data_IF_954138492288
#
_entry.id   IF_954138492288
#
_cell.length_a   1.000
_cell.length_b   1.000
_cell.length_c   1.000
_cell.angle_alpha   90.00
_cell.angle_beta   90.00
_cell.angle_gamma   90.00
#
_symmetry.space_group_name_H-M   'P 1'
#
loop_
_entity.id
_entity.type
_entity.pdbx_description
1 polymer ?
#
# COMPACT_ATOMS: atom_id res chain seq x y z
N UNK A 1 -13.68 6.16 -17.10
CA UNK A 1 -13.86 7.33 -15.99
C UNK A 1 -12.47 7.48 -15.34
N UNK A 2 -12.19 8.55 -15.35
CA UNK A 2 -10.96 9.58 -14.45
C UNK A 2 -11.01 8.95 -13.12
N UNK A 3 -9.67 8.23 -12.58
CA UNK A 3 -9.45 8.23 -11.09
C UNK A 3 -9.45 9.42 -9.97
N UNK A 4 -10.50 8.47 -9.04
CA UNK A 4 -10.80 9.65 -8.72
C UNK A 4 -9.14 10.05 -7.46
N UNK A 5 -9.36 11.27 -7.00
CA UNK A 5 -7.95 11.32 -5.93
C UNK A 5 -7.56 10.39 -4.80
N UNK A 6 -8.25 9.21 -4.37
CA UNK A 6 -7.93 8.22 -3.55
C UNK A 6 -7.38 7.00 -4.18
N UNK A 7 -8.29 6.91 -5.44
CA UNK A 7 -7.90 5.73 -6.48
C UNK A 7 -6.62 5.60 -6.82
N UNK A 8 -6.26 7.73 -7.44
CA UNK A 8 -5.07 7.72 -7.38
C UNK A 8 -3.81 7.35 -6.65
N UNK A 9 -3.98 7.60 -5.34
CA UNK A 9 -3.14 7.66 -4.25
C UNK A 9 -3.05 6.23 -3.61
N UNK A 10 -3.81 5.36 -4.15
CA UNK A 10 -3.46 3.73 -3.72
C UNK A 10 -3.14 3.18 -5.53
N UNK A 11 -3.10 3.38 -6.32
CA UNK A 11 -2.30 3.29 -7.61
C UNK A 11 -0.62 3.99 -7.92
N UNK A 12 -0.63 4.90 -6.78
CA UNK A 12 0.55 5.61 -6.80
C UNK A 12 1.60 4.46 -5.88
N UNK A 13 0.88 3.61 -4.58
CA UNK A 13 1.29 3.17 -3.80
C UNK A 13 1.95 1.51 -4.58
N UNK A 14 0.98 1.20 -5.42
CA UNK A 14 1.40 0.18 -6.24
C UNK A 14 2.74 0.20 -7.33
N UNK A 15 2.65 1.38 -7.84
CA UNK A 15 3.45 1.80 -8.78
C UNK A 15 5.06 1.94 -8.03
N UNK A 16 5.68 2.75 -6.34
CA UNK A 16 6.11 2.38 -5.64
C UNK A 16 6.69 0.88 -5.28
N UNK A 17 5.63 0.09 -4.90
CA UNK A 17 5.64 -1.31 -4.78
C UNK A 17 6.34 -1.97 -5.64
N UNK A 18 5.69 -1.80 -6.97
CA UNK A 18 6.56 -2.32 -8.57
C UNK A 18 8.10 -2.05 -8.47
N UNK A 19 8.43 -0.32 -7.93
CA UNK A 19 9.69 -0.08 -8.54
C UNK A 19 10.57 -0.96 -7.43
N UNK A 20 10.23 -0.83 -6.44
CA UNK A 20 10.84 -1.17 -5.18
C UNK A 20 11.73 -2.58 -4.99
N UNK A 21 10.39 -3.62 -5.41
CA UNK A 21 10.46 -5.26 -6.25
C UNK A 21 11.03 -5.34 -7.59
N UNK A 22 11.41 -4.30 -8.21
CA UNK A 22 11.85 -4.15 -9.16
C UNK A 22 13.83 -4.51 -9.00
N UNK A 23 13.51 -3.26 -8.26
CA UNK A 23 15.16 -2.80 -7.32
C UNK A 23 15.56 -4.55 -6.59
N UNK A 24 14.65 -5.19 -5.70
CA UNK A 24 15.09 -5.81 -4.83
C UNK A 24 15.19 -7.58 -6.00
N UNK A 25 14.82 -7.32 -6.79
CA UNK A 25 14.86 -8.73 -7.54
C UNK A 25 16.36 -8.83 -8.49
N UNK A 26 16.73 -7.34 -8.75
CA UNK A 26 17.95 -7.05 -9.29
C UNK A 26 19.12 -7.37 -8.41
N UNK A 27 18.61 -7.08 -7.01
CA UNK A 27 19.71 -7.19 -5.67
C UNK A 27 19.82 -9.17 -5.80
N UNK A 28 18.51 -9.70 -6.16
CA UNK A 28 18.81 -11.04 -5.95
C UNK A 28 19.27 -12.00 -7.21
N UNK A 29 19.65 -11.04 -8.05
CA UNK A 29 19.96 -11.91 -9.48
C UNK A 29 19.00 -12.15 -10.01
N UNK A 30 17.55 -11.95 -10.07
CA UNK A 30 15.94 -12.64 -10.53
C UNK A 30 15.91 -11.57 -11.66
N UNK A 31 16.24 -10.55 -11.72
CA UNK A 31 16.08 -9.42 -12.56
C UNK A 31 16.72 -8.83 -13.29
N UNK A 32 16.85 -8.81 -14.98
CA UNK A 32 18.38 -7.96 -15.51
C UNK A 32 17.57 -7.56 -16.41
N UNK A 33 17.06 -6.17 -15.96
CA UNK A 33 16.85 -4.88 -16.76
C UNK A 33 17.44 -3.61 -17.00
N UNK A 34 17.80 -3.79 -18.28
CA UNK A 34 18.44 -2.21 -18.93
C UNK A 34 18.30 -1.08 -17.61
N UNK A 35 19.74 -0.71 -17.54
CA UNK A 35 19.79 0.58 -16.77
C UNK A 35 18.97 1.47 -17.02
N UNK A 36 18.37 1.63 -18.15
CA UNK A 36 17.59 2.70 -18.57
C UNK A 36 15.97 2.78 -18.11
N UNK A 37 15.61 1.27 -18.12
CA UNK A 37 14.69 0.87 -17.50
C UNK A 37 14.33 1.30 -15.82
N UNK A 38 15.33 1.53 -15.38
CA UNK A 38 15.19 2.23 -13.86
C UNK A 38 15.05 3.66 -13.75
N UNK A 39 15.57 3.94 -14.42
CA UNK A 39 15.48 5.99 -14.55
C UNK A 39 14.26 5.87 -15.38
N UNK A 40 14.02 5.40 -16.30
CA UNK A 40 12.46 5.51 -17.25
C UNK A 40 11.12 4.70 -16.08
N UNK A 41 11.73 4.66 -15.38
CA UNK A 41 10.60 3.97 -14.05
C UNK A 41 10.38 5.29 -12.86
N UNK A 42 11.76 5.24 -12.64
CA UNK A 42 11.16 6.43 -11.39
C UNK A 42 10.98 7.73 -12.01
N UNK A 43 11.82 8.15 -13.08
CA UNK A 43 10.92 9.44 -13.38
C UNK A 43 9.35 9.35 -13.98
N UNK A 44 8.88 8.25 -14.34
CA UNK A 44 7.52 7.83 -13.91
C UNK A 44 7.05 8.13 -12.78
N UNK A 45 7.50 7.43 -11.92
CA UNK A 45 7.19 7.06 -10.49
C UNK A 45 6.83 8.78 -10.23
N UNK A 46 8.25 9.31 -10.21
CA UNK A 46 8.25 11.40 -9.70
C UNK A 46 7.43 12.04 -10.81
N UNK A 47 6.84 11.68 -11.79
CA UNK A 47 5.47 12.55 -12.28
C UNK A 47 4.12 12.10 -11.75
N UNK A 48 3.62 11.23 -11.73
CA UNK A 48 2.58 10.25 -11.35
C UNK A 48 2.69 10.79 -9.32
N UNK A 49 3.83 11.13 -8.95
CA UNK A 49 3.62 11.12 -7.37
C UNK A 49 3.21 12.67 -7.62
N UNK A 50 3.83 13.90 -8.51
CA UNK A 50 4.08 15.07 -8.16
C UNK A 50 2.40 15.86 -8.47
N UNK A 51 1.80 14.35 -10.18
CA UNK A 51 0.43 14.66 -10.36
C UNK A 51 -0.64 14.23 -9.40
N UNK A 52 -0.55 13.50 -8.48
CA UNK A 52 -1.08 13.13 -7.31
C UNK A 52 -1.21 14.08 -6.28
N UNK A 53 -0.11 14.54 -5.79
CA UNK A 53 0.03 15.60 -4.78
C UNK A 53 -1.07 17.03 -5.36
N UNK A 54 -0.82 17.69 -6.49
CA UNK A 54 -1.58 18.43 -7.50
C UNK A 54 -3.14 18.15 -6.83
N UNK A 55 -3.36 16.82 -7.25
CA UNK A 55 -4.53 16.64 -7.43
C UNK A 55 -5.73 16.42 -6.20
N UNK A 56 -4.75 16.06 -5.11
CA UNK A 56 -4.89 16.18 -3.66
C UNK A 56 -5.06 17.36 -2.96
N UNK A 57 -4.54 18.38 -3.64
CA UNK A 57 -4.32 20.23 -3.17
C UNK A 57 -5.19 20.73 -3.61
N UNK A 58 -5.92 20.26 -5.24
CA UNK A 58 -6.94 20.55 -5.94
C UNK A 58 -8.29 20.49 -5.31
N UNK A 59 -8.36 19.25 -4.14
CA UNK A 59 -9.89 18.98 -3.13
C UNK A 59 -10.08 20.22 -2.17
N UNK A 60 -9.26 20.97 -2.05
CA UNK A 60 -9.55 22.38 -0.96
C UNK A 60 -9.48 21.69 0.64
N UNK A 61 -8.77 20.51 0.84
CA UNK A 61 -9.09 19.91 1.83
C UNK A 61 -9.19 20.91 3.01
N UNK A 62 -9.72 20.53 4.17
CA UNK A 62 -9.91 21.65 5.38
C UNK A 62 -8.57 21.20 6.05
N UNK A 63 -7.97 22.43 6.64
CA UNK A 63 -6.67 22.46 7.24
C UNK A 63 -6.86 21.95 8.87
N UNK A 64 -7.23 20.51 8.99
CA UNK A 64 -7.36 19.60 9.91
C UNK A 64 -6.04 19.62 10.26
N UNK A 65 -5.55 19.01 11.67
CA UNK A 65 -4.33 18.30 11.61
C UNK A 65 -3.76 16.82 10.83
N UNK A 66 -4.83 16.14 10.75
CA UNK A 66 -4.75 14.79 10.50
C UNK A 66 -4.33 15.02 9.02
N UNK A 67 -4.98 15.82 7.87
CA UNK A 67 -4.77 16.39 6.78
C UNK A 67 -3.57 16.58 6.62
N UNK A 68 -3.45 17.99 7.20
CA UNK A 68 -2.18 18.59 6.96
C UNK A 68 -1.34 17.87 7.36
N UNK A 69 -0.65 16.72 8.36
CA UNK A 69 0.44 16.09 8.16
C UNK A 69 0.19 14.72 7.11
N UNK A 70 -0.65 14.68 7.06
CA UNK A 70 -0.61 13.71 5.63
C UNK A 70 -0.24 14.17 4.18
N UNK A 71 -0.86 15.59 3.88
CA UNK A 71 -0.28 16.53 3.17
C UNK A 71 1.03 16.54 3.10
N UNK A 72 1.59 16.77 4.11
CA UNK A 72 3.45 16.85 4.26
C UNK A 72 3.80 15.88 4.15
N UNK A 73 3.13 14.45 4.88
CA UNK A 73 4.17 13.21 4.14
C UNK A 73 3.79 13.31 3.12
N UNK A 74 3.13 13.34 2.37
CA UNK A 74 2.97 12.80 0.70
C UNK A 74 3.98 13.78 0.27
N UNK A 75 4.23 15.14 0.25
CA UNK A 75 5.29 15.72 -0.20
C UNK A 75 6.71 15.69 0.22
N UNK A 76 6.58 15.34 1.49
CA UNK A 76 7.90 14.14 1.47
C UNK A 76 8.43 13.48 0.98
N UNK A 77 7.19 12.21 0.64
CA UNK A 77 7.40 11.15 -0.13
C UNK A 77 7.93 11.52 -1.74
N UNK A 78 7.33 12.41 -1.84
CA UNK A 78 7.63 13.41 -3.60
C UNK A 78 9.26 13.94 -3.47
N UNK A 79 9.66 14.65 -2.62
CA UNK A 79 11.22 14.78 -2.57
C UNK A 79 12.21 13.77 -2.48
N UNK A 80 11.48 12.94 -1.43
CA UNK A 80 12.52 11.51 -1.28
C UNK A 80 12.35 10.89 -2.90
N UNK A 81 11.33 10.85 -3.73
CA UNK A 81 11.65 9.93 -4.96
C UNK A 81 12.19 10.89 -6.12
N UNK A 82 12.10 12.42 -6.18
CA UNK A 82 13.04 12.89 -6.44
C UNK A 82 14.78 12.56 -6.16
N UNK A 83 15.09 12.54 -5.01
CA UNK A 83 16.30 12.27 -4.56
C UNK A 83 16.67 10.87 -5.05
N UNK A 84 15.45 9.81 -5.40
CA UNK A 84 15.88 8.49 -5.90
C UNK A 84 16.27 8.83 -7.41
N UNK A 85 15.31 9.74 -8.25
CA UNK A 85 15.70 9.80 -9.63
C UNK A 85 17.00 9.99 -9.81
N UNK A 86 17.46 10.93 -9.33
CA UNK A 86 18.94 11.69 -8.92
C UNK A 86 19.62 10.72 -9.08
N UNK A 87 19.84 9.31 -7.79
CA UNK A 87 20.71 8.69 -7.67
C UNK A 87 20.24 7.71 -9.12
N UNK A 88 19.20 7.60 -9.55
CA UNK A 88 19.55 6.46 -10.42
C UNK A 88 19.57 6.76 -11.84
N UNK A 89 19.52 8.13 -12.31
CA UNK A 89 20.52 8.85 -13.16
C UNK A 89 21.90 8.61 -13.15
N UNK A 90 22.08 9.28 -11.71
CA UNK A 90 23.37 9.06 -11.78
C UNK A 90 23.95 7.54 -12.09
N UNK A 91 23.68 6.58 -11.67
CA UNK A 91 23.53 5.26 -11.74
C UNK A 91 24.48 4.68 -12.80
N UNK A 92 23.26 5.44 -14.04
CA UNK A 92 23.79 5.07 -15.68
C UNK A 92 25.12 5.42 -15.92
N UNK A 93 25.73 6.44 -15.45
CA UNK A 93 27.29 7.11 -15.30
C UNK A 93 28.03 5.84 -15.07
N UNK A 94 28.02 5.41 -14.25
CA UNK A 94 28.93 4.51 -13.12
C UNK A 94 28.70 2.80 -14.06
N UNK A 95 28.01 2.62 -14.86
CA UNK A 95 27.77 1.13 -15.65
C UNK A 95 29.22 0.78 -16.08
N UNK A 96 29.77 -0.79 -15.12
CA UNK A 96 30.71 -1.12 -15.91
C UNK A 96 30.37 -1.49 -17.39
N UNK A 97 31.31 -1.64 -18.44
CA UNK A 97 31.38 -2.08 -19.86
C UNK A 97 30.48 -3.40 -19.80
N UNK A 98 29.66 -3.09 -20.74
CA UNK A 98 28.96 -4.72 -21.24
C UNK A 98 29.27 -5.95 -21.26
N UNK A 99 30.55 -6.38 -20.81
CA UNK A 99 31.23 -7.54 -20.83
C UNK A 99 31.34 -7.84 -19.60
N UNK A 100 30.83 -7.34 -18.69
CA UNK A 100 31.07 -7.68 -17.10
C UNK A 100 29.65 -8.25 -16.98
N UNK A 101 28.63 -8.74 -17.53
CA UNK A 101 27.36 -9.11 -17.64
C UNK A 101 26.90 -10.03 -16.84
N UNK A 102 27.02 -10.60 -15.87
CA UNK A 102 26.49 -11.48 -14.43
C UNK A 102 26.48 -11.23 -13.43
N UNK A 103 27.42 -10.58 -12.95
CA UNK A 103 27.50 -10.20 -11.36
C UNK A 103 26.14 -9.49 -11.05
N UNK A 104 25.90 -9.84 -10.07
CA UNK A 104 25.15 -9.16 -8.85
C UNK A 104 25.58 -7.91 -8.67
N UNK A 105 25.10 -6.51 -8.93
CA UNK A 105 25.11 -5.64 -8.38
C UNK A 105 25.89 -5.79 -6.84
N UNK A 106 26.81 -5.29 -7.12
CA UNK A 106 27.67 -4.76 -5.22
C UNK A 106 26.70 -3.70 -4.43
N UNK A 107 25.85 -3.95 -3.51
CA UNK A 107 25.07 -2.78 -2.99
C UNK A 107 25.95 -1.82 -2.48
N UNK A 108 26.97 -1.24 -2.31
CA UNK A 108 27.97 -0.83 -1.57
C UNK A 108 28.98 0.18 -2.76
N UNK A 109 28.93 -0.59 -4.13
CA UNK A 109 30.19 -0.08 -4.89
C UNK A 109 29.43 0.57 -6.20
N UNK A 110 29.68 1.63 -6.90
CA UNK A 110 29.14 1.87 -7.89
C UNK A 110 27.84 1.36 -8.38
N UNK A 111 27.37 1.61 -9.23
CA UNK A 111 25.95 1.25 -10.20
C UNK A 111 25.65 0.35 -8.58
N UNK A 112 25.70 -0.34 -8.02
CA UNK A 112 24.47 -1.15 -7.32
C UNK A 112 24.29 -0.29 -6.18
N UNK A 113 25.33 0.93 -5.33
CA UNK A 113 25.14 1.58 -4.14
C UNK A 113 24.40 3.01 -4.83
N UNK A 114 24.08 3.29 -5.80
CA UNK A 114 22.93 4.25 -5.91
C UNK A 114 21.74 3.95 -6.27
N UNK A 115 21.60 2.67 -6.77
CA UNK A 115 20.60 1.83 -6.83
C UNK A 115 19.94 1.50 -5.57
N UNK A 116 21.09 0.80 -4.69
CA UNK A 116 20.60 1.09 -3.28
C UNK A 116 20.08 2.08 -2.51
N UNK A 117 20.73 3.13 -2.66
CA UNK A 117 20.17 5.02 -2.15
C UNK A 117 18.76 4.97 -2.89
N UNK A 118 18.33 4.83 -3.88
CA UNK A 118 17.00 4.96 -4.30
C UNK A 118 16.29 4.16 -3.84
N UNK A 119 16.25 2.98 -3.12
CA UNK A 119 15.82 1.74 -2.84
C UNK A 119 15.61 2.09 -0.97
N UNK A 120 16.43 2.86 -0.75
CA UNK A 120 16.44 2.99 0.42
C UNK A 120 15.24 4.18 0.40
N UNK A 121 15.47 5.68 -0.11
CA UNK A 121 14.19 6.95 -0.03
C UNK A 121 13.30 6.46 -0.69
N UNK A 122 12.98 5.41 -1.33
CA UNK A 122 11.61 5.17 -1.85
C UNK A 122 10.48 3.75 -0.76
N UNK A 123 11.52 3.14 0.16
CA UNK A 123 11.02 2.02 0.83
C UNK A 123 9.98 2.39 1.69
N UNK A 124 9.78 3.31 2.20
CA UNK A 124 8.37 3.31 2.88
C UNK A 124 7.67 4.07 2.41
N UNK A 125 7.64 4.53 1.01
CA UNK A 125 6.76 5.53 0.61
C UNK A 125 5.17 4.32 0.38
N UNK A 126 4.91 3.12 -0.31
CA UNK A 126 3.84 2.89 0.01
C UNK A 126 2.97 2.43 1.32
N UNK A 127 3.57 2.28 2.35
CA UNK A 127 3.08 2.47 3.39
C UNK A 127 2.56 3.95 4.05
N UNK A 128 3.69 4.85 3.72
CA UNK A 128 3.08 6.42 3.89
C UNK A 128 2.18 7.14 3.18
N UNK A 129 2.10 6.22 1.20
CA UNK A 129 0.92 7.05 1.08
C UNK A 129 -0.44 6.07 1.47
N UNK A 130 -0.30 5.12 1.17
CA UNK A 130 -1.72 3.95 1.72
C UNK A 130 -2.16 4.63 3.04
N UNK A 131 -1.28 5.17 4.41
CA UNK A 131 -1.58 5.80 5.58
C UNK A 131 -2.31 7.32 5.36
N UNK A 132 -1.50 8.12 4.43
CA UNK A 132 -1.90 9.62 4.50
C UNK A 132 -3.21 9.14 3.27
N UNK A 133 -3.70 8.32 2.28
CA UNK A 133 -4.76 8.03 1.77
C UNK A 133 -5.91 8.11 2.94
N UNK A 134 -5.51 7.18 3.51
CA UNK A 134 -6.85 6.81 4.44
C UNK A 134 -7.43 8.38 5.37
N UNK A 135 -6.49 9.28 5.78
CA UNK A 135 -6.63 10.38 6.71
C UNK A 135 -7.54 11.26 5.78
N UNK A 136 -6.92 11.67 3.90
CA UNK A 136 -7.59 12.25 3.28
C UNK A 136 -9.20 12.04 2.85
N UNK A 137 -9.29 10.92 2.77
CA UNK A 137 -10.23 9.79 2.18
C UNK A 137 -11.59 10.21 3.37
N UNK A 138 -11.31 10.57 4.32
CA UNK A 138 -12.39 10.05 5.74
C UNK A 138 -12.73 11.73 5.75
N UNK A 139 -12.05 12.79 4.98
CA UNK A 139 -12.27 14.40 5.00
C UNK A 139 -12.60 14.44 3.87
N UNK A 140 -12.43 13.98 2.78
CA UNK A 140 -13.48 13.95 1.40
C UNK A 140 -14.68 13.39 1.44
N UNK A 141 -15.28 12.44 2.02
CA UNK A 141 -16.45 11.87 2.26
C UNK A 141 -17.24 12.39 3.05
N UNK A 142 -16.63 13.35 4.25
CA UNK A 142 -17.71 14.63 4.84
C UNK A 142 -18.44 15.21 4.01
N UNK A 143 -17.47 16.04 2.56
CA UNK A 143 -18.10 16.63 1.77
C UNK A 143 -19.01 16.17 0.52
N UNK A 144 -19.17 15.12 0.39
CA UNK A 144 -19.96 14.21 -0.29
C UNK A 144 -20.88 13.24 0.65
N UNK A 145 -21.55 14.05 1.24
CA UNK A 145 -22.31 13.53 1.90
C UNK A 145 -24.12 12.91 0.60
N UNK A 146 -23.39 11.66 -0.07
CA UNK A 146 -24.65 11.07 -0.55
C UNK A 146 -24.10 9.25 -0.41
N UNK A 147 -24.90 8.72 0.53
CA UNK A 147 -24.57 7.52 1.52
C UNK A 147 -24.70 6.15 0.20
N UNK A 148 -24.16 5.80 -0.33
CA UNK A 148 -24.02 4.37 -0.77
C UNK A 148 -23.46 3.36 0.14
N UNK A 149 -23.65 2.96 0.75
CA UNK A 149 -23.12 1.63 1.53
C UNK A 149 -22.35 0.76 0.77
N UNK A 150 -21.10 0.70 0.94
CA UNK A 150 -20.68 -0.35 0.27
C UNK A 150 -20.65 -1.47 1.47
N UNK A 151 -21.68 -2.68 0.80
CA UNK A 151 -22.13 -4.28 1.44
C UNK A 151 -21.38 -4.97 0.41
N UNK A 152 -20.37 -5.23 1.81
CA UNK A 152 -19.99 -6.70 1.59
C UNK A 152 -18.29 -7.03 1.96
N UNK A 153 -17.48 -6.28 2.18
CA UNK A 153 -16.43 -6.29 3.07
C UNK A 153 -16.33 -6.04 4.42
N UNK A 154 -16.08 -7.61 4.97
CA UNK A 154 -15.60 -7.86 6.71
C UNK A 154 -14.03 -6.63 6.52
N UNK A 155 -14.14 -6.25 8.53
CA UNK A 155 -12.33 -6.05 8.70
C UNK A 155 -11.42 -6.91 8.43
N UNK A 156 -11.36 -8.22 8.00
CA UNK A 156 -10.41 -9.00 7.37
C UNK A 156 -10.04 -8.51 6.31
N UNK A 157 -10.90 -8.89 5.52
CA UNK A 157 -10.87 -8.29 4.03
C UNK A 157 -10.43 -6.94 3.73
N UNK A 158 -11.20 -6.14 4.50
CA UNK A 158 -10.55 -4.39 4.49
C UNK A 158 -9.11 -4.41 4.99
N UNK A 159 -8.33 -5.21 5.87
CA UNK A 159 -7.31 -4.88 6.22
C UNK A 159 -6.23 -5.97 5.41
N UNK A 160 -6.70 -6.68 4.83
CA UNK A 160 -6.13 -7.77 3.70
C UNK A 160 -5.93 -6.75 2.60
N UNK A 161 -6.91 -5.80 1.88
CA UNK A 161 -6.65 -5.20 0.75
C UNK A 161 -5.80 -4.08 1.09
N UNK A 162 -5.79 -3.35 2.91
CA UNK A 162 -4.91 -2.34 2.77
C UNK A 162 -3.17 -2.69 2.81
N UNK A 163 -2.81 -4.36 3.01
CA UNK A 163 -1.77 -4.44 3.72
C UNK A 163 -1.00 -4.99 1.99
N UNK A 164 -2.33 -5.47 0.99
CA UNK A 164 -2.06 -5.50 -0.80
C UNK A 164 -1.45 -4.15 -1.21
N UNK A 165 -2.19 -3.58 -0.67
CA UNK A 165 -1.89 -2.15 -0.89
C UNK A 165 -0.49 -1.14 -0.76
N UNK A 166 -0.30 -1.99 0.61
CA UNK A 166 1.28 -1.10 1.39
C UNK A 166 2.32 -2.04 0.37
N UNK A 167 1.73 -3.23 -0.21
CA UNK A 167 2.61 -4.16 -0.99
C UNK A 167 3.93 -4.91 0.29
N UNK A 168 2.93 -5.59 0.82
CA UNK A 168 3.02 -5.98 1.96
C UNK A 168 2.95 -7.86 1.94
N UNK A 169 2.53 -7.97 0.94
CA UNK A 169 1.64 -9.24 0.70
C UNK A 169 2.45 -9.97 -0.38
N UNK A 170 3.03 -11.10 0.04
CA UNK A 170 3.61 -11.69 -1.13
C UNK A 170 3.45 -13.36 -0.77
N UNK A 171 3.31 -14.10 -2.41
CA UNK A 171 2.67 -15.50 -1.97
C UNK A 171 3.79 -17.14 -2.64
N UNK A 172 3.70 -17.48 -1.73
CA UNK A 172 4.76 -18.33 -2.29
C UNK A 172 3.81 -19.71 -2.32
N UNK A 173 4.47 -20.60 -3.77
CA UNK A 173 3.68 -21.69 -3.62
C UNK A 173 4.28 -23.31 -3.00
N UNK A 174 5.50 -22.90 -3.00
CA UNK A 174 6.34 -24.01 -2.10
C UNK A 174 5.52 -24.52 -0.84
N UNK A 175 4.90 -25.44 -0.98
CA UNK A 175 4.06 -26.15 0.27
C UNK A 175 2.62 -25.89 1.05
N UNK A 176 2.07 -25.18 0.03
CA UNK A 176 0.25 -24.40 0.23
C UNK A 176 1.03 -23.37 0.27
N UNK A 177 -0.07 -22.19 -0.06
CA UNK A 177 0.24 -20.85 -0.78
C UNK A 177 0.14 -20.36 0.76
N UNK A 178 1.48 -19.98 1.11
CA UNK A 178 1.57 -19.26 2.34
C UNK A 178 1.79 -17.96 2.21
N UNK A 179 0.88 -17.08 2.60
CA UNK A 179 1.02 -15.79 2.60
C UNK A 179 1.95 -14.92 3.47
N UNK A 180 2.46 -14.47 2.98
CA UNK A 180 3.58 -13.73 3.78
C UNK A 180 3.25 -11.98 3.71
N UNK A 181 2.69 -11.60 4.88
CA UNK A 181 3.33 -10.07 5.53
C UNK A 181 4.08 -9.28 6.46
N UNK A 182 4.43 -8.83 6.39
CA UNK A 182 5.53 -7.81 6.85
C UNK A 182 5.03 -7.19 8.55
N UNK A 183 4.18 -7.13 8.81
CA UNK A 183 3.55 -6.39 9.80
C UNK A 183 2.28 -7.27 10.21
N UNK A 184 1.56 -8.10 9.38
CA UNK A 184 0.37 -8.40 9.78
C UNK A 184 0.17 -9.36 9.23
N UNK A 185 -0.50 -11.21 10.48
CA UNK A 185 -0.76 -12.14 9.72
C UNK A 185 -2.30 -12.15 8.88
N UNK A 186 -2.17 -12.37 7.00
CA UNK A 186 -3.51 -12.19 6.35
C UNK A 186 -3.89 -13.57 6.11
N UNK A 187 -5.09 -13.85 6.76
CA UNK A 187 -5.37 -15.73 6.01
C UNK A 187 -5.40 -16.17 4.95
N UNK A 188 -4.81 -16.66 4.41
CA UNK A 188 -4.52 -17.60 3.01
C UNK A 188 -5.62 -18.07 2.44
N UNK A 189 -6.79 -18.17 2.98
CA UNK A 189 -8.49 -17.86 2.94
C UNK A 189 -9.08 -16.77 2.70
N UNK A 190 -8.36 -15.76 3.17
CA UNK A 190 -8.55 -14.52 2.78
C UNK A 190 -8.83 -14.13 1.80
N UNK A 191 -7.64 -14.12 1.23
CA UNK A 191 -6.64 -13.76 -0.08
C UNK A 191 -6.79 -14.20 -1.27
N UNK A 192 -7.69 -15.78 -0.98
CA UNK A 192 -8.37 -16.48 -2.24
C UNK A 192 -9.30 -15.98 -2.21
N UNK A 193 -10.32 -15.58 -1.27
CA UNK A 193 -11.36 -14.93 -1.78
C UNK A 193 -11.13 -13.60 -2.25
N UNK A 194 -11.00 -12.69 -1.88
CA UNK A 194 -10.24 -11.46 -3.08
C UNK A 194 -9.85 -11.93 -4.19
N UNK A 195 -8.99 -13.01 -4.30
CA UNK A 195 -8.94 -12.83 -5.63
C UNK A 195 -10.19 -13.77 -6.40
N UNK A 196 -11.12 -14.24 -5.63
CA UNK A 196 -11.88 -14.93 -6.58
C UNK A 196 -12.88 -13.90 -6.82
N UNK A 197 -12.98 -12.73 -5.67
CA UNK A 197 -14.19 -11.56 -5.89
C UNK A 197 -13.03 -10.27 -7.38
N UNK A 198 -11.61 -10.99 -7.97
CA UNK A 198 -11.48 -10.37 -8.61
C UNK A 198 -10.93 -8.96 -8.23
N UNK A 199 -10.36 -8.57 -6.69
CA UNK A 199 -10.30 -7.62 -6.13
C UNK A 199 -8.37 -7.52 -5.90
N UNK A 200 -8.11 -8.97 -5.88
CA UNK A 200 -6.74 -9.16 -5.70
C UNK A 200 -6.36 -10.01 -6.72
N UNK A 201 -4.88 -9.64 -7.56
CA UNK A 201 -4.60 -10.52 -8.43
C UNK A 201 -2.59 -11.18 -8.46
N UNK A 202 -2.40 -11.96 -8.22
CA UNK A 202 -1.44 -12.58 -8.30
C UNK A 202 0.11 -12.28 -9.36
N UNK A 203 0.39 -11.42 -9.16
CA UNK A 203 2.02 -11.51 -10.17
C UNK A 203 2.79 -12.20 -10.09
N UNK A 204 2.97 -12.95 -10.83
CA UNK A 204 4.07 -13.87 -10.65
C UNK A 204 5.34 -13.39 -10.64
N UNK A 205 6.60 -13.87 -10.11
CA UNK A 205 7.68 -14.02 -9.80
C UNK A 205 8.34 -12.46 -9.81
N UNK A 206 7.34 -11.87 -9.17
CA UNK A 206 7.41 -10.28 -9.30
C UNK A 206 8.10 -9.53 -7.81
N UNK A 207 8.05 -10.42 -6.71
CA UNK A 207 8.55 -10.29 -5.49
C UNK A 207 9.86 -10.92 -5.21
N UNK A 208 10.97 -9.62 -4.12
CA UNK A 208 12.11 -10.77 -3.73
C UNK A 208 11.82 -12.06 -3.38
N UNK A 209 12.77 -12.73 -3.08
CA UNK A 209 13.05 -13.93 -2.86
C UNK A 209 12.94 -13.90 -1.00
N UNK A 210 11.81 -14.87 -0.44
CA UNK A 210 12.59 -14.71 1.33
C UNK A 210 14.05 -14.94 1.84
N UNK A 211 14.73 -15.74 1.19
CA UNK A 211 16.14 -15.35 1.55
C UNK A 211 16.92 -15.68 0.08
N UNK A 212 18.24 -15.15 0.30
CA UNK A 212 18.96 -15.13 -0.78
C UNK A 212 19.29 -16.44 -1.51
N UNK A 213 19.26 -16.05 -2.94
CA UNK A 213 19.50 -17.20 -3.44
C UNK A 213 18.05 -18.37 -4.06
N UNK A 214 17.29 -18.25 -2.95
CA UNK A 214 15.54 -18.88 -3.56
C UNK A 214 14.95 -18.08 -4.47
N UNK A 215 14.13 -19.03 -4.83
CA UNK A 215 13.13 -18.62 -6.18
C UNK A 215 12.20 -17.45 -5.38
N UNK A 216 12.24 -16.12 -6.90
CA UNK A 216 11.32 -15.30 -6.64
C UNK A 216 10.20 -15.75 -6.55
N UNK A 217 9.18 -14.49 -5.09
CA UNK A 217 7.86 -14.85 -5.07
C UNK A 217 6.54 -14.11 -6.28
N UNK A 218 5.50 -14.84 -5.66
CA UNK A 218 4.48 -13.71 -6.06
C UNK A 218 4.29 -12.45 -5.32
N UNK A 219 3.94 -11.11 -6.03
CA UNK A 219 3.43 -10.18 -5.56
C UNK A 219 1.63 -10.35 -5.51
N UNK A 220 0.74 -9.89 -4.69
CA UNK A 220 -0.37 -9.60 -4.50
C UNK A 220 -0.67 -8.24 -4.59
N UNK A 221 -1.67 -7.81 -5.62
CA UNK A 221 -1.69 -6.51 -6.11
C UNK A 221 -3.28 -6.24 -6.17
N UNK A 222 -3.53 -4.87 -6.18
CA UNK A 222 -5.06 -4.67 -5.86
C UNK A 222 -5.21 -4.63 -7.41
N UNK A 223 -6.29 -5.27 -8.11
CA UNK A 223 -7.01 -4.87 -9.25
C UNK A 223 -7.10 -3.48 -9.69
N UNK A 224 -7.81 -3.15 -10.59
CA UNK A 224 -9.07 -1.52 -10.76
C UNK A 224 -10.17 -1.88 -10.03
N UNK A 225 -10.95 -2.74 -9.91
CA UNK A 225 -11.78 -3.17 -9.20
C UNK A 225 -11.91 -3.12 -7.80
N UNK A 226 -10.85 -3.99 -6.97
CA UNK A 226 -9.60 -3.70 -5.97
C UNK A 226 -9.22 -2.23 -5.39
N UNK A 227 -8.66 -1.71 -6.22
CA UNK A 227 -8.25 0.13 -5.98
C UNK A 227 -10.16 0.65 -5.48
N UNK A 228 -10.73 0.38 -6.47
CA UNK A 228 -12.18 1.32 -6.62
C UNK A 228 -12.77 0.81 -5.55
N UNK A 229 -12.91 -0.38 -5.16
CA UNK A 229 -13.35 -1.39 -4.08
C UNK A 229 -12.71 -0.87 -2.84
N UNK A 230 -11.64 -0.41 -2.67
CA UNK A 230 -10.76 0.04 -1.54
C UNK A 230 -11.19 1.45 -1.11
N UNK A 231 -11.41 2.03 -2.61
CA UNK A 231 -11.63 2.88 -2.03
C UNK A 231 -12.75 3.52 -1.50
N UNK A 232 -13.94 3.08 -1.73
CA UNK A 232 -15.11 2.93 -1.41
C UNK A 232 -15.23 2.58 -0.01
N UNK A 233 -14.70 1.82 0.63
CA UNK A 233 -14.58 1.22 2.10
C UNK A 233 -14.22 1.96 2.76
N UNK A 234 -12.83 2.89 2.29
CA UNK A 234 -11.48 3.68 3.13
C UNK A 234 -12.54 4.59 3.25
N UNK A 235 -13.61 5.58 2.48
CA UNK A 235 -14.69 6.61 2.17
C UNK A 235 -15.72 6.32 3.14
N UNK A 236 -16.17 5.34 3.50
CA UNK A 236 -17.36 4.57 3.93
C UNK A 236 -17.02 5.02 5.37
N UNK A 237 -18.25 5.78 6.43
CA UNK A 237 -18.02 5.57 7.74
C UNK A 237 -17.94 4.59 8.65
N UNK A 238 -17.11 4.09 9.37
CA UNK A 238 -17.06 3.27 10.42
C UNK A 238 -18.28 3.08 11.17
N UNK A 239 -18.87 2.20 10.91
CA UNK A 239 -20.17 1.32 11.20
C UNK A 239 -19.59 0.81 12.66
N UNK A 240 -20.08 1.55 13.77
CA UNK A 240 -20.20 1.64 15.28
C UNK A 240 -21.24 0.47 15.20
N UNK A 241 -20.86 -0.68 15.02
CA UNK A 241 -22.22 -1.69 15.46
C UNK A 241 -21.87 -1.61 17.13
N UNK A 242 -22.61 -0.57 17.30
CA UNK A 242 -22.84 -0.75 19.23
C UNK A 242 -24.03 -2.06 18.83
N UNK A 243 -23.29 -3.16 18.86
CA UNK A 243 -23.92 -4.14 19.77
C UNK A 243 -24.81 -3.85 20.77
N UNK A 244 -25.81 -4.14 20.13
CA UNK A 244 -26.99 -3.57 21.77
C UNK A 244 -26.83 -4.60 22.73
N UNK A 245 -26.31 -4.05 23.89
CA UNK A 245 -26.26 -4.79 25.13
C UNK A 245 -28.13 -4.38 25.25
N UNK A 246 -28.72 -5.55 25.55
CA UNK A 246 -29.49 -6.16 25.49
C UNK A 246 -29.80 -5.51 27.02
N UNK A 247 -30.71 -4.39 27.48
CA UNK A 247 -31.51 -3.57 28.46
C UNK A 247 -31.57 -4.21 29.50
N UNK A 248 -30.40 -4.75 30.47
CA UNK A 248 -30.63 -5.57 31.72
C UNK A 248 -31.66 -5.11 32.31
N UNK A 249 -32.35 -5.89 32.82
CA UNK A 249 -34.03 -5.98 33.42
C UNK A 249 -33.47 -5.20 34.46
N UNK A 250 -34.06 -3.96 34.95
CA UNK A 250 -33.74 -3.31 36.10
C UNK A 250 -34.50 -4.20 37.36
N UNK A 251 -33.67 -4.32 38.52
CA UNK A 251 -34.25 -4.88 40.08
C UNK A 251 -35.26 -4.34 40.44
N UNK A 252 -36.19 -5.52 40.50
CA UNK A 252 -37.68 -5.47 41.47
C UNK A 252 -37.20 -4.49 42.48
N UNK A 253 -37.63 -3.48 42.99
CA UNK A 253 -37.80 -2.94 44.10
C UNK A 253 -39.36 -4.06 45.02
N UNK A 254 -38.14 -4.48 46.15
CA UNK A 254 -38.80 -5.75 46.83
C UNK A 254 -39.76 -4.02 48.19
N UNK A 255 -41.31 -4.31 47.64
CA UNK A 255 -41.37 -3.44 49.11
C UNK A 255 -41.39 -4.35 50.23
N UNK A 256 -40.72 -3.70 50.99
CA UNK A 256 -40.51 -4.13 52.60
C UNK A 256 -42.24 -3.19 53.55
N UNK A 257 -43.16 -3.96 53.08
CA UNK A 257 -44.42 -3.64 54.22
C UNK A 257 -43.83 -4.43 55.69
N UNK A 258 -43.51 -3.14 56.48
CA UNK A 258 -43.94 -4.10 58.44
C UNK A 258 -44.37 -2.96 58.69
N UNK A 259 -45.72 -3.57 59.25
CA UNK A 259 -46.44 -3.07 60.41
C UNK A 259 -45.93 -3.40 61.81
N UNK A 260 -46.19 -2.98 62.44
CA UNK A 260 -46.79 -2.58 63.86
C UNK A 260 -45.61 -3.98 64.77
N UNK A 261 -44.71 -3.29 66.19
CA UNK A 261 -45.61 -2.39 67.79
C UNK A 261 -44.85 -1.30 67.96
#
# INVERSE_FOLDING_TARGET
MPLTPVERLLALADLYTQQNDRIDLLFSGQAHAAPDAYVASAHRLEREALACIKGVRQQRLPASEPVSSAVVRLKQTVYLTSGATRYLTAAQHTLPPQDADHARPDPHRGFGQYVQLARELTALAPLTIVSSTTHIAARLHNRARNTSTVTGIDAAQHNALLEVARGHITVTEQHGHRVHSHTTTVAVEVLRHLEAQHLVTRQPASAPPLFPGGPPRDRARLTALGISTLSAVIDAPPHISLSATRPVSAPVAANAARAHR
#
